data_IF_969313087672
#
_entry.id   IF_969313087672
#
_cell.length_a   1.000
_cell.length_b   1.000
_cell.length_c   1.000
_cell.angle_alpha   90.00
_cell.angle_beta   90.00
_cell.angle_gamma   90.00
#
_symmetry.space_group_name_H-M   'P 1'
#
loop_
_entity.id
_entity.type
_entity.pdbx_description
1 polymer ?
#
# COMPACT_ATOMS: atom_id res chain seq x y z
N UNK A 1 -13.95 -17.58 15.48
CA UNK A 1 -13.84 -17.01 14.09
C UNK A 1 -12.53 -15.76 14.02
N UNK A 2 -12.37 -16.26 13.20
CA UNK A 2 -10.66 -15.17 12.49
C UNK A 2 -11.37 -13.98 12.30
N UNK A 3 -10.33 -12.86 11.94
CA UNK A 3 -10.65 -11.49 11.77
C UNK A 3 -11.21 -11.36 10.30
N UNK A 4 -10.59 -12.17 9.83
CA UNK A 4 -11.00 -12.31 8.31
C UNK A 4 -12.50 -12.30 7.83
N UNK A 5 -12.71 -13.29 8.68
CA UNK A 5 -13.78 -13.77 8.69
C UNK A 5 -15.20 -12.98 9.30
N UNK A 6 -14.70 -12.30 10.06
CA UNK A 6 -15.51 -10.98 11.31
C UNK A 6 -15.67 -10.22 10.24
N UNK A 7 -14.92 -9.39 8.83
CA UNK A 7 -14.84 -8.66 8.28
C UNK A 7 -15.85 -9.02 7.28
N UNK A 8 -15.41 -10.14 6.55
CA UNK A 8 -16.70 -10.56 5.54
C UNK A 8 -17.92 -11.22 6.24
N UNK A 9 -17.89 -10.93 7.18
CA UNK A 9 -19.66 -11.18 7.69
C UNK A 9 -19.96 -9.80 8.38
N UNK A 10 -19.31 -8.79 8.28
CA UNK A 10 -19.72 -7.59 8.88
C UNK A 10 -20.02 -6.85 7.31
N UNK A 11 -19.43 -7.47 6.57
CA UNK A 11 -19.70 -6.93 4.67
C UNK A 11 -20.55 -6.97 4.42
N UNK A 12 -20.74 -8.80 4.61
CA UNK A 12 -22.47 -9.57 4.00
C UNK A 12 -23.52 -8.53 4.54
N UNK A 13 -23.17 -8.65 5.50
CA UNK A 13 -24.59 -8.03 6.58
C UNK A 13 -24.41 -6.58 6.43
N UNK A 14 -23.58 -5.69 5.77
CA UNK A 14 -23.69 -4.34 5.63
C UNK A 14 -23.64 -3.43 7.33
N UNK A 15 -22.94 -3.94 7.61
CA UNK A 15 -23.01 -3.38 9.25
C UNK A 15 -21.07 -2.48 9.03
N UNK A 16 -21.33 -1.65 8.40
CA UNK A 16 -19.94 -0.74 7.84
C UNK A 16 -19.50 0.28 8.81
N UNK A 17 -20.46 0.40 9.91
CA UNK A 17 -19.94 1.68 10.94
C UNK A 17 -19.39 0.69 11.69
N UNK A 18 -19.76 -0.77 12.11
CA UNK A 18 -19.57 -1.71 13.32
C UNK A 18 -17.72 -2.51 13.05
N UNK A 19 -17.64 -2.69 11.72
CA UNK A 19 -16.09 -2.67 10.89
C UNK A 19 -15.56 -1.72 11.02
N UNK A 20 -16.07 -0.36 10.78
CA UNK A 20 -15.14 0.69 11.16
C UNK A 20 -14.85 0.97 12.71
N UNK A 21 -15.48 0.82 13.42
CA UNK A 21 -15.22 0.79 14.89
C UNK A 21 -14.40 -0.64 14.80
N UNK A 22 -14.33 -1.37 14.37
CA UNK A 22 -13.71 -2.77 14.96
C UNK A 22 -11.87 -2.81 14.43
N UNK A 23 -11.81 -1.75 13.09
CA UNK A 23 -10.85 -1.44 12.32
C UNK A 23 -10.05 -0.94 13.04
N UNK A 24 -10.69 0.49 13.64
CA UNK A 24 -9.81 1.73 13.85
C UNK A 24 -9.80 1.26 15.37
N UNK A 25 -9.85 0.62 16.21
CA UNK A 25 -9.85 0.17 17.22
C UNK A 25 -8.32 -0.34 17.83
N UNK A 26 -8.52 -1.11 18.75
CA UNK A 26 -6.67 -1.72 19.35
C UNK A 26 -6.30 -2.61 18.29
N UNK A 27 -6.74 -3.14 17.34
CA UNK A 27 -6.61 -4.28 16.39
C UNK A 27 -4.95 -3.71 16.56
N UNK A 28 -4.12 -4.52 16.03
CA UNK A 28 -2.04 -4.64 15.21
C UNK A 28 -3.21 -4.48 14.06
N UNK A 29 -2.06 -3.81 13.55
CA UNK A 29 -2.02 -3.41 11.92
C UNK A 29 -1.33 -4.56 11.44
N UNK A 30 -0.28 -5.36 11.91
CA UNK A 30 0.22 -6.57 11.56
C UNK A 30 -1.19 -7.69 10.92
N UNK A 31 -2.13 -7.95 12.44
CA UNK A 31 -3.12 -8.70 12.40
C UNK A 31 -4.38 -8.55 11.41
N UNK A 32 -4.27 -7.41 10.72
CA UNK A 32 -5.14 -6.51 9.62
C UNK A 32 -4.13 -6.81 8.34
N UNK A 33 -3.14 -6.82 8.38
CA UNK A 33 -2.20 -7.26 7.36
C UNK A 33 -2.81 -8.54 6.90
N UNK A 34 -2.44 -9.90 7.61
CA UNK A 34 -2.74 -10.82 7.50
C UNK A 34 -4.21 -11.51 7.09
N UNK A 35 -5.21 -10.58 7.75
CA UNK A 35 -6.65 -11.06 7.26
C UNK A 35 -7.05 -10.58 6.24
N UNK A 36 -6.29 -9.81 5.50
CA UNK A 36 -6.26 -8.80 4.07
C UNK A 36 -6.19 -9.98 3.04
N UNK A 37 -5.35 -10.64 3.71
CA UNK A 37 -4.79 -12.26 2.34
C UNK A 37 -6.01 -13.06 2.50
N UNK A 38 -6.80 -13.08 3.49
CA UNK A 38 -7.69 -14.30 3.53
C UNK A 38 -9.39 -13.17 2.82
N UNK A 39 -8.99 -12.36 2.59
CA UNK A 39 -10.42 -11.76 1.64
C UNK A 39 -10.55 -11.38 0.33
N UNK A 40 -11.72 -11.34 -0.17
CA UNK A 40 -11.58 -11.12 -2.03
C UNK A 40 -11.45 -9.84 -2.35
N UNK A 41 -11.00 -9.59 -3.37
CA UNK A 41 -10.76 -8.17 -3.45
C UNK A 41 -11.81 -7.08 -2.93
N UNK A 42 -13.43 -7.05 -3.07
CA UNK A 42 -13.68 -6.30 -3.18
C UNK A 42 -13.76 -6.16 -1.59
N UNK A 43 -13.59 -6.78 -1.17
CA UNK A 43 -13.80 -7.09 0.80
C UNK A 43 -12.57 -6.28 1.29
N UNK A 44 -11.56 -6.53 0.36
CA UNK A 44 -10.09 -5.80 0.77
C UNK A 44 -10.45 -4.89 0.34
N UNK A 45 -10.84 -4.44 -0.15
CA UNK A 45 -10.90 -2.77 -0.77
C UNK A 45 -11.88 -1.95 0.22
N UNK A 46 -12.97 -2.35 0.46
CA UNK A 46 -13.71 -2.13 1.06
C UNK A 46 -13.03 -2.05 2.92
N UNK A 47 -12.61 -2.69 2.93
CA UNK A 47 -11.33 -2.64 4.59
C UNK A 47 -10.35 -1.76 4.70
N UNK A 48 -10.13 -1.71 3.29
CA UNK A 48 -8.92 -0.65 3.61
C UNK A 48 -9.01 0.64 4.06
N UNK A 49 -10.10 0.88 2.65
CA UNK A 49 -10.62 2.54 2.81
C UNK A 49 -11.09 2.57 3.82
N UNK A 50 -11.52 1.85 5.04
CA UNK A 50 -11.91 2.08 6.21
C UNK A 50 -10.98 2.37 7.78
N UNK A 51 -9.81 2.37 7.01
CA UNK A 51 -8.41 2.24 7.82
C UNK A 51 -8.14 3.78 8.10
N UNK A 52 -7.47 4.15 9.00
CA UNK A 52 -6.54 5.78 9.10
C UNK A 52 -6.34 5.58 8.12
N UNK A 53 -4.89 6.51 7.88
CA UNK A 53 -4.19 7.04 6.71
C UNK A 53 -2.89 6.08 7.37
N UNK A 54 -2.79 6.43 8.94
CA UNK A 54 -1.68 6.05 9.41
C UNK A 54 -1.44 4.38 9.48
N UNK A 55 -2.49 3.78 9.81
CA UNK A 55 -2.70 2.10 9.77
C UNK A 55 -2.74 1.62 8.15
N UNK A 56 -3.45 2.63 7.26
CA UNK A 56 -3.40 2.10 6.02
C UNK A 56 -2.21 2.12 5.81
N UNK A 57 -0.66 2.67 5.74
CA UNK A 57 0.30 2.89 5.41
C UNK A 57 0.97 1.40 6.03
N UNK A 58 0.93 1.52 7.43
CA UNK A 58 1.23 0.16 8.14
C UNK A 58 0.88 -0.97 7.14
N UNK A 59 -0.47 -1.10 7.07
CA UNK A 59 -0.72 -2.52 6.84
C UNK A 59 -0.35 -2.55 5.08
N UNK A 60 -0.69 -1.54 4.34
CA UNK A 60 0.11 -1.60 3.10
C UNK A 60 1.09 -1.88 3.26
N UNK A 61 2.27 -1.78 3.99
CA UNK A 61 3.77 -2.17 3.52
C UNK A 61 3.89 -3.53 4.06
N UNK A 62 3.06 -4.14 5.01
CA UNK A 62 3.33 -5.34 5.10
C UNK A 62 2.24 -6.27 4.33
N UNK A 63 1.12 -6.23 3.35
CA UNK A 63 0.66 -7.06 2.49
C UNK A 63 1.82 -7.50 1.64
N UNK A 64 1.12 -8.61 0.37
CA UNK A 64 2.21 -8.92 -0.13
C UNK A 64 2.12 -8.42 -1.79
N UNK A 65 3.28 -7.60 -2.53
CA UNK A 65 3.03 -7.15 -3.82
C UNK A 65 1.67 -7.34 -4.29
N UNK A 66 1.16 -8.29 -4.83
CA UNK A 66 -0.26 -8.12 -5.49
C UNK A 66 -1.41 -7.61 -5.08
N UNK A 67 -1.33 -7.51 -3.60
CA UNK A 67 -2.21 -6.86 -2.70
C UNK A 67 -2.40 -5.37 -2.61
N UNK A 68 -0.77 -5.31 -2.97
CA UNK A 68 -0.45 -3.95 -3.01
C UNK A 68 -0.69 -2.79 -4.32
N UNK A 69 -0.24 -3.67 -5.20
CA UNK A 69 -0.92 -3.19 -6.65
C UNK A 69 -2.67 -3.46 -6.88
N UNK A 70 -2.98 -4.33 -6.40
CA UNK A 70 -4.43 -4.23 -6.11
C UNK A 70 -4.93 -3.21 -5.78
N UNK A 71 -4.37 -2.59 -4.23
CA UNK A 71 -5.10 -1.84 -3.30
C UNK A 71 -4.73 -0.07 -4.30
N UNK A 72 -3.47 -0.13 -5.20
CA UNK A 72 -2.61 1.36 -5.81
C UNK A 72 -3.93 1.26 -7.38
N UNK A 73 -4.55 0.33 -7.94
CA UNK A 73 -5.06 0.66 -8.89
C UNK A 73 -6.61 0.82 -8.34
N UNK A 74 -6.77 0.45 -7.37
CA UNK A 74 -8.31 0.37 -7.17
C UNK A 74 -9.07 1.74 -6.52
N UNK A 75 -7.59 2.44 -5.45
CA UNK A 75 -8.11 3.52 -4.96
C UNK A 75 -7.90 4.98 -5.73
N UNK A 76 -8.31 5.65 -5.25
CA UNK A 76 -8.65 7.32 -6.20
C UNK A 76 -7.08 8.03 -5.39
N UNK A 77 -6.82 8.88 -6.14
CA UNK A 77 -5.51 10.11 -6.28
C UNK A 77 -5.33 10.47 -4.76
N UNK A 78 -6.25 10.85 -4.27
CA UNK A 78 -6.30 11.60 -2.93
C UNK A 78 -6.27 10.66 -2.00
N UNK A 79 -6.87 9.65 -1.97
CA UNK A 79 -6.59 8.34 -1.28
C UNK A 79 -5.00 8.25 -0.85
N UNK A 80 -4.26 7.73 -2.41
CA UNK A 80 -3.01 7.06 -2.68
C UNK A 80 -2.37 8.18 -1.98
N UNK A 81 -2.13 9.40 -2.34
CA UNK A 81 -1.40 10.79 -1.96
C UNK A 81 -1.75 10.58 -0.43
N UNK A 82 -2.78 10.62 0.43
CA UNK A 82 -2.26 10.50 2.09
C UNK A 82 -1.68 9.30 2.51
N UNK A 83 -1.91 8.42 1.99
CA UNK A 83 -1.14 7.10 2.14
C UNK A 83 0.31 7.25 1.96
N UNK A 84 0.60 7.48 0.77
CA UNK A 84 1.92 7.83 0.44
C UNK A 84 2.97 8.96 1.49
N UNK A 85 2.42 9.97 2.18
CA UNK A 85 2.59 11.11 2.90
C UNK A 85 3.13 10.26 4.10
N UNK A 86 2.48 9.13 4.30
CA UNK A 86 2.57 8.39 5.28
C UNK A 86 3.28 7.61 5.71
N UNK A 87 3.93 7.19 4.66
CA UNK A 87 5.31 6.35 4.04
C UNK A 87 6.51 6.59 4.66
N UNK A 88 7.84 5.59 5.09
CA UNK A 88 8.73 6.23 4.99
C UNK A 88 9.37 5.92 3.54
N UNK A 89 10.40 6.52 3.20
CA UNK A 89 10.98 6.57 1.90
C UNK A 89 11.48 5.29 1.29
N UNK A 90 12.02 4.86 2.64
CA UNK A 90 12.72 3.35 2.12
C UNK A 90 11.50 2.27 1.90
N UNK A 91 10.27 2.47 2.84
CA UNK A 91 9.26 1.27 2.27
C UNK A 91 8.61 1.79 1.04
N UNK A 92 8.67 2.90 0.30
CA UNK A 92 8.33 3.31 -0.66
C UNK A 92 9.12 2.84 -1.68
N UNK A 93 10.44 3.07 -1.72
CA UNK A 93 11.16 2.56 -2.38
C UNK A 93 11.22 1.37 -2.77
N UNK A 94 11.06 0.36 -1.96
CA UNK A 94 10.99 -1.09 -2.12
C UNK A 94 9.65 -1.66 -2.32
N UNK A 95 8.62 -0.67 -2.27
CA UNK A 95 6.79 -1.06 -2.80
C UNK A 95 7.45 -0.46 -4.73
N UNK A 96 8.09 0.26 -5.07
CA UNK A 96 8.01 0.69 -6.30
C UNK A 96 8.86 -0.14 -7.22
N UNK A 97 9.88 -0.84 -6.28
CA UNK A 97 10.85 -2.13 -7.12
C UNK A 97 9.90 -2.89 -7.19
N UNK A 98 9.07 -3.68 -6.54
CA UNK A 98 8.12 -4.52 -6.93
C UNK A 98 6.87 -4.72 -7.96
N UNK A 99 6.64 -3.17 -8.51
CA UNK A 99 5.55 -2.54 -9.06
C UNK A 99 5.81 -2.97 -10.44
N UNK A 100 4.79 -2.96 -11.19
CA UNK A 100 4.65 -2.40 -13.15
C UNK A 100 5.26 -1.20 -13.31
N UNK A 101 5.88 -0.71 -14.49
CA UNK A 101 6.12 0.40 -14.60
C UNK A 101 4.80 1.64 -14.30
N UNK A 102 3.69 0.73 -15.41
CA UNK A 102 2.35 1.97 -15.30
C UNK A 102 2.16 2.22 -13.79
N UNK A 103 1.99 1.03 -12.81
CA UNK A 103 2.17 1.63 -11.37
C UNK A 103 3.22 2.76 -10.92
N UNK A 104 4.21 2.52 -10.85
CA UNK A 104 5.23 3.30 -11.12
C UNK A 104 4.78 4.90 -10.94
N UNK A 105 4.54 4.71 -12.61
CA UNK A 105 4.09 5.93 -12.89
C UNK A 105 2.93 6.81 -12.04
N UNK A 106 2.02 6.04 -11.89
CA UNK A 106 1.14 6.86 -10.79
C UNK A 106 1.64 7.00 -9.75
N UNK A 107 2.52 6.16 -8.86
CA UNK A 107 3.06 6.61 -7.65
C UNK A 107 3.57 7.81 -7.75
N UNK A 108 4.45 7.74 -8.99
CA UNK A 108 5.27 9.17 -8.37
C UNK A 108 5.03 10.61 -9.11
N UNK A 109 3.69 10.32 -10.09
CA UNK A 109 2.82 11.46 -10.20
C UNK A 109 1.95 11.70 -9.24
N UNK A 110 1.78 10.96 -8.56
CA UNK A 110 1.19 11.02 -7.14
C UNK A 110 1.73 12.01 -5.78
N UNK A 111 2.68 11.35 -5.90
CA UNK A 111 3.31 11.41 -4.63
C UNK A 111 3.77 13.34 -4.32
N UNK A 112 4.04 13.49 -3.51
CA UNK A 112 4.98 15.09 -3.59
C UNK A 112 6.27 15.35 -4.32
N UNK A 113 6.36 16.43 -4.55
CA UNK A 113 7.23 16.99 -5.25
C UNK A 113 8.91 16.67 -4.87
N UNK A 114 8.96 16.79 -3.22
CA UNK A 114 10.15 16.29 -2.51
C UNK A 114 10.21 14.89 -2.29
N UNK A 115 9.16 14.23 -2.04
CA UNK A 115 9.22 12.90 -2.08
C UNK A 115 9.61 12.26 -3.53
N UNK A 116 9.18 12.58 -4.53
CA UNK A 116 9.36 12.23 -5.66
C UNK A 116 10.90 12.31 -5.75
N UNK A 117 11.17 13.28 -5.82
CA UNK A 117 12.56 13.82 -6.04
C UNK A 117 13.61 12.78 -5.36
N UNK A 118 12.92 12.55 -4.24
CA UNK A 118 13.90 11.61 -3.06
C UNK A 118 13.91 10.16 -3.84
N UNK A 119 12.91 9.90 -3.82
CA UNK A 119 12.87 8.26 -4.58
C UNK A 119 13.31 8.45 -5.88
N UNK A 120 13.19 9.44 -6.95
CA UNK A 120 14.12 9.32 -8.16
C UNK A 120 15.37 9.20 -8.00
N UNK A 121 16.32 9.63 -7.28
CA UNK A 121 17.27 9.89 -6.45
C UNK A 121 17.77 8.55 -6.23
N UNK A 122 17.19 7.80 -5.30
CA UNK A 122 17.39 6.86 -4.51
C UNK A 122 17.68 5.71 -6.28
N UNK A 123 16.55 5.24 -7.03
CA UNK A 123 16.76 4.60 -8.21
C UNK A 123 17.86 4.77 -9.17
N UNK A 124 17.80 6.31 -8.92
CA UNK A 124 19.05 6.23 -10.21
C UNK A 124 20.25 5.83 -9.53
N UNK A 125 20.43 5.88 -8.59
CA UNK A 125 21.91 5.86 -7.79
C UNK A 125 21.85 4.41 -7.11
N UNK A 126 21.58 3.33 -7.39
CA UNK A 126 21.59 2.08 -6.96
C UNK A 126 22.87 1.81 -5.64
N UNK A 127 22.43 1.16 -5.03
CA UNK A 127 23.49 1.41 -4.03
C UNK A 127 24.70 0.79 -3.75
N UNK A 128 25.00 -0.29 -5.24
CA UNK A 128 25.99 -1.11 -5.18
C UNK A 128 26.76 0.06 -6.10
N UNK A 129 25.95 0.83 -6.91
CA UNK A 129 26.30 1.88 -7.46
C UNK A 129 27.51 1.18 -8.34
N UNK A 130 28.24 0.99 -8.35
CA UNK A 130 29.16 0.89 -8.87
C UNK A 130 28.41 0.46 -9.83
N UNK A 131 27.86 1.24 -10.38
CA UNK A 131 27.32 1.12 -11.44
C UNK A 131 26.48 -0.09 -11.82
N UNK A 132 26.09 -0.58 -11.21
CA UNK A 132 25.83 -1.44 -11.72
C UNK A 132 24.46 -1.48 -11.89
N UNK A 133 24.00 -1.24 -12.52
CA UNK A 133 22.52 -0.89 -13.09
C UNK A 133 22.21 -0.28 -13.75
N UNK A 134 22.44 -0.19 -14.27
CA UNK A 134 21.76 -0.56 -14.85
C UNK A 134 21.75 -0.63 -15.77
N UNK A 135 21.60 -1.35 -15.81
CA UNK A 135 21.53 -1.58 -16.24
C UNK A 135 20.66 -1.80 -16.56
N UNK A 136 20.46 -1.99 -16.14
CA UNK A 136 19.47 -2.35 -16.39
C UNK A 136 18.77 -2.12 -17.32
N UNK A 137 19.15 -1.82 -17.14
CA UNK A 137 18.87 -1.52 -17.56
C UNK A 137 18.42 -0.52 -18.26
N UNK A 138 18.65 -0.80 -18.09
CA UNK A 138 18.28 0.22 -18.29
C UNK A 138 18.52 0.58 -18.74
N UNK A 139 18.25 0.42 -18.40
CA UNK A 139 18.63 0.80 -17.71
C UNK A 139 18.24 1.31 -18.29
N UNK A 140 18.33 1.34 -18.57
CA UNK A 140 18.53 1.62 -19.17
C UNK A 140 17.72 2.03 -18.86
#
# INVERSE_FOLDING_TARGET
MTLAEQISAMIADKKFKDLKGLLVGDINPVDIAEAFEDLNEKELIIAFRMLSKETAAIVFVEIPADLQELIITSINDRELKEMLDELYVDDAVDIIEEMPANVVARILKTADPDTRRTINEILLYPEDSAGSIIDRKSVV
#
